data_IF_145193786823
#
_entry.id   IF_145193786823
#
_cell.length_a   1.000
_cell.length_b   1.000
_cell.length_c   1.000
_cell.angle_alpha   90.00
_cell.angle_beta   90.00
_cell.angle_gamma   90.00
#
_symmetry.space_group_name_H-M   'P 1'
#
loop_
_entity.id
_entity.type
_entity.pdbx_description
1 polymer ?
#
# COMPACT_ATOMS: atom_id res chain seq x y z
N UNK A 1 -34.41 -12.99 -11.72
CA UNK A 1 -33.17 -13.25 -10.91
C UNK A 1 -32.46 -11.78 -11.68
N UNK A 2 -32.27 -10.54 -10.84
CA UNK A 2 -31.59 -9.64 -11.48
C UNK A 2 -29.83 -9.69 -10.57
N UNK A 3 -29.42 -9.43 -11.40
CA UNK A 3 -28.02 -10.02 -10.73
C UNK A 3 -27.04 -8.99 -9.82
N UNK A 4 -26.58 -9.02 -9.17
CA UNK A 4 -25.79 -8.95 -8.27
C UNK A 4 -25.25 -7.30 -8.27
N UNK A 5 -26.05 -6.34 -7.60
CA UNK A 5 -25.39 -5.11 -8.06
C UNK A 5 -24.12 -4.48 -7.08
N UNK A 6 -23.04 -4.25 -8.68
CA UNK A 6 -21.98 -3.97 -7.98
C UNK A 6 -20.43 -4.36 -8.86
N UNK A 7 -20.57 -5.30 -9.84
CA UNK A 7 -19.57 -5.65 -10.54
C UNK A 7 -19.06 -4.84 -12.02
N UNK A 8 -20.05 -4.33 -12.44
CA UNK A 8 -19.88 -3.67 -13.75
C UNK A 8 -19.96 -2.09 -13.71
N UNK A 9 -19.12 -1.64 -12.94
CA UNK A 9 -18.99 0.11 -13.30
C UNK A 9 -17.97 0.83 -12.75
N UNK A 10 -17.30 1.71 -12.95
CA UNK A 10 -16.42 2.81 -12.84
C UNK A 10 -17.10 2.53 -11.43
N UNK A 11 -15.52 2.45 -10.15
CA UNK A 11 -16.40 3.26 -9.06
C UNK A 11 -16.80 4.44 -8.52
N UNK A 12 -17.93 4.82 -8.07
CA UNK A 12 -18.03 6.47 -8.25
C UNK A 12 -16.97 7.61 -7.46
N UNK A 13 -17.08 8.63 -8.09
CA UNK A 13 -15.46 9.24 -7.70
C UNK A 13 -16.04 9.79 -6.36
N UNK A 14 -15.03 10.05 -5.33
CA UNK A 14 -15.56 10.57 -4.01
C UNK A 14 -15.75 12.29 -4.00
N UNK A 15 -16.67 12.97 -3.33
CA UNK A 15 -17.35 13.75 -3.08
C UNK A 15 -16.45 15.09 -3.66
N UNK A 16 -15.56 15.38 -2.72
CA UNK A 16 -14.13 15.85 -2.78
C UNK A 16 -13.72 16.17 -4.36
N UNK A 17 -13.67 14.89 -5.33
CA UNK A 17 -13.07 15.15 -6.33
C UNK A 17 -14.48 15.99 -7.44
N UNK A 18 -15.35 15.37 -7.26
CA UNK A 18 -17.02 15.64 -8.01
C UNK A 18 -16.61 17.22 -7.38
N UNK A 19 -16.79 18.04 -5.94
CA UNK A 19 -17.04 19.34 -5.68
C UNK A 19 -15.94 20.09 -6.71
N UNK A 20 -14.56 19.51 -6.75
CA UNK A 20 -12.72 20.17 -7.56
C UNK A 20 -13.31 20.15 -9.02
N UNK A 21 -13.97 19.01 -9.54
CA UNK A 21 -14.15 18.85 -10.92
C UNK A 21 -15.04 20.48 -11.29
N UNK A 22 -15.80 20.75 -10.53
CA UNK A 22 -17.00 21.84 -10.91
C UNK A 22 -18.47 20.88 -10.84
N UNK A 23 -18.54 19.71 -10.31
CA UNK A 23 -19.71 19.12 -10.41
C UNK A 23 -20.15 18.77 -11.96
N UNK A 24 -19.45 17.95 -12.76
CA UNK A 24 -20.12 17.71 -14.27
C UNK A 24 -21.49 17.03 -14.17
N UNK A 25 -21.53 16.46 -13.15
CA UNK A 25 -22.19 15.87 -13.28
C UNK A 25 -23.97 16.56 -13.15
N UNK A 26 -23.63 17.39 -12.59
CA UNK A 26 -24.98 18.54 -11.59
C UNK A 26 -25.89 18.24 -10.96
N UNK A 27 -25.67 16.72 -10.31
CA UNK A 27 -26.46 16.33 -9.39
C UNK A 27 -26.18 16.56 -8.12
N UNK A 28 -26.56 16.48 -7.05
CA UNK A 28 -26.61 16.91 -5.26
C UNK A 28 -25.49 15.70 -4.89
N UNK A 29 -25.04 16.59 -4.34
CA UNK A 29 -23.11 16.35 -3.77
C UNK A 29 -23.81 15.63 -2.30
N UNK A 30 -23.48 14.27 -2.27
CA UNK A 30 -23.39 13.85 -1.07
C UNK A 30 -22.88 14.25 -0.23
N UNK A 31 -23.46 14.96 1.11
CA UNK A 31 -23.00 15.83 2.14
C UNK A 31 -22.59 15.20 3.37
N UNK A 32 -23.02 14.53 3.25
CA UNK A 32 -22.92 13.19 4.89
C UNK A 32 -21.82 12.04 4.40
N UNK A 33 -20.75 12.22 3.30
CA UNK A 33 -19.41 11.76 3.14
C UNK A 33 -18.97 11.71 4.59
N UNK A 34 -18.02 10.05 5.34
CA UNK A 34 -17.36 9.92 6.21
C UNK A 34 -15.80 10.94 5.97
N UNK A 35 -15.79 12.06 6.66
CA UNK A 35 -14.46 13.02 6.24
C UNK A 35 -13.52 12.14 7.66
N UNK A 36 -12.68 11.18 7.27
CA UNK A 36 -11.28 10.96 7.99
C UNK A 36 -10.65 11.63 8.08
N UNK A 37 -9.84 11.87 9.45
CA UNK A 37 -8.74 12.93 9.61
C UNK A 37 -7.93 12.13 9.63
N UNK A 38 -6.39 12.79 8.18
CA UNK A 38 -5.25 12.30 8.63
C UNK A 38 -4.50 12.53 10.11
N UNK A 39 -3.77 11.44 10.06
CA UNK A 39 -2.95 11.32 11.04
C UNK A 39 -1.34 12.23 10.81
N UNK A 40 -0.60 13.02 11.75
CA UNK A 40 0.56 13.47 11.34
C UNK A 40 1.46 12.59 11.52
N UNK A 41 1.63 11.31 12.39
CA UNK A 41 2.72 10.81 12.57
C UNK A 41 2.18 9.17 13.36
N UNK A 42 2.90 8.41 13.02
CA UNK A 42 2.30 7.18 14.14
C UNK A 42 3.67 5.80 14.25
N UNK A 43 4.27 5.79 15.54
CA UNK A 43 5.56 4.72 15.82
C UNK A 43 4.83 3.65 14.91
N UNK A 44 5.96 3.04 14.60
CA UNK A 44 5.19 1.15 14.32
C UNK A 44 4.76 0.20 15.58
N UNK A 45 3.97 -0.61 15.03
CA UNK A 45 3.88 -1.18 16.43
C UNK A 45 5.30 -2.05 17.48
N UNK A 46 4.79 -2.16 18.46
CA UNK A 46 5.75 -2.71 19.61
C UNK A 46 6.40 -4.44 19.25
N UNK A 47 5.43 -4.97 18.75
CA UNK A 47 5.63 -6.38 18.50
C UNK A 47 6.59 -6.25 17.29
N UNK A 48 6.74 -5.65 16.25
CA UNK A 48 7.90 -5.54 15.12
C UNK A 48 9.12 -5.91 15.78
N UNK A 49 9.64 -4.77 17.09
CA UNK A 49 11.13 -5.30 17.44
C UNK A 49 10.88 -6.12 18.33
N UNK A 50 9.75 -7.10 18.88
CA UNK A 50 9.81 -8.02 19.80
C UNK A 50 9.76 -9.50 18.61
N UNK A 51 9.04 -9.49 17.62
CA UNK A 51 9.53 -10.57 16.68
C UNK A 51 10.80 -10.56 16.02
N UNK A 52 11.64 -9.36 16.27
CA UNK A 52 12.52 -8.97 15.30
C UNK A 52 11.97 -9.26 13.55
N UNK A 53 11.83 -8.25 13.47
CA UNK A 53 10.87 -7.74 12.26
C UNK A 53 11.58 -6.21 11.32
N UNK A 54 12.61 -6.00 11.25
CA UNK A 54 13.45 -4.85 11.29
C UNK A 54 13.19 -3.90 9.59
N UNK A 55 12.67 -5.25 8.86
CA UNK A 55 12.54 -3.91 7.73
C UNK A 55 10.61 -4.32 8.06
N UNK A 56 9.84 -4.52 8.77
CA UNK A 56 8.68 -3.94 8.80
C UNK A 56 8.62 -3.01 9.35
N UNK A 57 9.53 -2.87 10.30
CA UNK A 57 9.79 -1.38 10.86
C UNK A 57 10.17 -0.18 10.37
N UNK A 58 11.54 -0.08 9.07
CA UNK A 58 12.07 0.85 8.33
C UNK A 58 10.55 1.07 7.63
N UNK A 59 9.95 -0.15 6.56
CA UNK A 59 8.77 0.21 5.86
C UNK A 59 7.70 0.70 6.42
N UNK A 60 7.59 1.03 7.75
CA UNK A 60 6.76 1.50 8.40
C UNK A 60 7.09 3.03 8.35
N UNK A 61 8.40 3.16 9.13
CA UNK A 61 8.47 4.61 9.22
C UNK A 61 8.71 4.98 7.86
N UNK A 62 8.94 4.51 6.83
CA UNK A 62 9.14 5.94 5.43
C UNK A 62 7.90 5.75 4.77
N UNK A 63 7.30 4.98 4.72
CA UNK A 63 5.56 5.00 5.01
C UNK A 63 4.94 5.84 5.00
N UNK A 64 4.55 6.07 6.63
CA UNK A 64 4.03 7.03 7.31
C UNK A 64 4.77 8.03 7.37
N UNK A 65 5.87 8.52 7.10
CA UNK A 65 6.97 9.84 7.17
C UNK A 65 6.14 10.38 5.40
N UNK A 66 6.19 9.71 4.39
CA UNK A 66 5.55 10.21 3.20
C UNK A 66 4.32 10.26 3.19
N UNK A 67 3.26 9.15 4.02
CA UNK A 67 2.02 9.39 3.34
C UNK A 67 1.73 10.41 4.31
N UNK A 68 1.90 10.69 5.64
CA UNK A 68 1.87 11.39 6.81
C UNK A 68 1.96 13.09 6.21
N UNK A 69 3.32 12.92 5.61
CA UNK A 69 3.63 14.40 5.03
C UNK A 69 2.63 15.21 3.84
N UNK A 70 1.85 14.38 3.09
CA UNK A 70 0.70 14.55 2.27
C UNK A 70 -0.67 14.25 2.56
N UNK A 71 -0.60 13.71 4.03
CA UNK A 71 -1.72 14.24 4.66
C UNK A 71 -3.21 13.18 3.95
N UNK A 72 -2.21 12.07 3.61
CA UNK A 72 -2.84 10.65 2.89
C UNK A 72 -3.25 9.66 3.62
N UNK A 73 -2.17 9.40 4.96
CA UNK A 73 -2.34 8.61 5.82
C UNK A 73 -3.60 8.90 7.05
N UNK A 74 -4.73 7.89 7.30
CA UNK A 74 -5.93 7.76 8.33
C UNK A 74 -5.67 6.88 9.34
N UNK A 75 -6.25 6.86 10.79
CA UNK A 75 -6.04 5.62 11.27
C UNK A 75 -6.91 4.53 10.82
N UNK A 76 -7.76 4.72 10.17
CA UNK A 76 -8.54 3.88 9.59
C UNK A 76 -7.39 2.32 8.71
N UNK A 77 -6.33 3.21 7.97
CA UNK A 77 -5.50 2.51 6.85
C UNK A 77 -4.52 1.94 8.12
N UNK A 78 -4.11 2.10 9.34
CA UNK A 78 -3.11 1.57 10.13
C UNK A 78 -3.00 0.08 9.58
N UNK A 79 -4.55 -0.31 9.97
CA UNK A 79 -3.98 -2.17 9.59
C UNK A 79 -3.82 -2.59 8.47
N UNK A 80 -4.01 -1.92 6.99
CA UNK A 80 -3.86 -2.25 5.73
C UNK A 80 -2.09 -1.49 6.10
N UNK A 81 -1.15 -0.83 6.40
CA UNK A 81 -0.09 -0.69 6.25
C UNK A 81 0.91 -1.44 7.40
N UNK A 82 0.18 -2.03 8.58
CA UNK A 82 0.74 -3.31 9.00
C UNK A 82 1.12 -4.35 8.13
N UNK A 83 -0.44 -5.16 8.06
CA UNK A 83 0.12 -5.76 6.65
C UNK A 83 0.73 -5.51 5.54
N UNK A 84 1.17 -4.62 5.02
CA UNK A 84 1.71 -4.42 3.79
C UNK A 84 3.32 -4.31 4.15
N UNK A 85 4.01 -4.01 5.17
CA UNK A 85 5.27 -3.98 6.37
C UNK A 85 5.41 -5.37 6.17
N UNK A 86 4.34 -6.15 7.28
CA UNK A 86 4.55 -7.62 7.67
C UNK A 86 4.74 -8.42 5.78
N UNK A 87 4.07 -7.84 5.29
CA UNK A 87 4.01 -9.07 3.81
C UNK A 87 5.60 -8.45 3.16
N UNK A 88 6.51 -6.97 3.50
CA UNK A 88 7.53 -6.81 2.74
C UNK A 88 8.63 -7.62 3.21
N UNK A 89 8.50 -7.93 4.76
CA UNK A 89 9.44 -8.35 5.56
C UNK A 89 9.62 -10.18 5.56
N UNK A 90 8.54 -10.73 5.02
CA UNK A 90 8.86 -11.92 4.84
C UNK A 90 8.77 -12.05 3.09
N UNK A 91 8.57 -11.29 2.12
CA UNK A 91 8.92 -11.41 1.11
C UNK A 91 10.38 -11.18 0.88
N UNK A 92 10.82 -9.94 1.41
CA UNK A 92 12.02 -10.11 1.69
C UNK A 92 13.06 -11.23 1.73
N UNK A 93 12.96 -11.88 2.77
CA UNK A 93 13.08 -13.34 3.80
C UNK A 93 13.27 -14.48 2.54
N UNK A 94 12.29 -14.54 2.16
CA UNK A 94 12.25 -15.50 1.18
C UNK A 94 13.01 -14.96 -0.28
N UNK A 95 12.92 -14.19 -0.36
CA UNK A 95 13.97 -13.71 -1.78
C UNK A 95 14.85 -14.20 -1.41
N UNK A 96 15.54 -13.61 -0.28
CA UNK A 96 16.96 -14.07 0.28
C UNK A 96 17.60 -15.85 0.60
N UNK A 97 16.30 -16.34 0.95
CA UNK A 97 16.48 -18.15 0.90
C UNK A 97 16.33 -18.46 -0.40
N UNK A 98 15.78 -18.01 -0.85
CA UNK A 98 15.81 -18.45 -2.90
C UNK A 98 17.11 -18.07 -3.78
N UNK A 99 17.62 -17.06 -3.48
CA UNK A 99 19.13 -16.76 -3.66
C UNK A 99 19.83 -17.92 -3.39
N UNK A 100 20.04 -17.71 -1.96
CA UNK A 100 21.14 -18.59 -1.56
C UNK A 100 20.86 -20.40 -1.58
N UNK A 101 19.60 -20.93 -1.35
CA UNK A 101 19.28 -21.98 -2.21
C UNK A 101 19.06 -22.61 -3.13
N UNK A 102 18.78 -21.25 -4.20
CA UNK A 102 18.00 -21.92 -5.58
C UNK A 102 16.81 -22.25 -5.35
N UNK A 103 15.90 -22.15 -7.35
CA UNK A 103 15.07 -22.68 -7.27
C UNK A 103 14.38 -24.22 -6.93
N UNK A 104 15.30 -24.85 -6.58
CA UNK A 104 15.11 -26.50 -5.79
C UNK A 104 16.43 -26.91 -5.34
N UNK A 105 15.55 -27.47 -3.73
CA UNK A 105 16.68 -27.72 -2.47
C UNK A 105 15.86 -29.92 -2.77
N UNK A 106 17.40 -30.09 -2.27
CA UNK A 106 17.21 -31.92 -1.53
C UNK A 106 15.63 -31.54 -0.96
N UNK A 107 14.48 -31.92 -1.43
CA UNK A 107 13.17 -33.41 -0.53
C UNK A 107 13.94 -34.16 0.55
N UNK A 108 12.92 -34.09 1.43
CA UNK A 108 12.90 -35.67 2.78
C UNK A 108 13.39 -37.06 2.14
N UNK A 109 13.25 -37.35 0.94
CA UNK A 109 13.50 -38.38 0.28
C UNK A 109 14.38 -38.72 -0.81
N UNK A 110 15.76 -37.22 -0.62
CA UNK A 110 16.75 -37.34 -1.62
C UNK A 110 16.78 -36.90 -2.97
N UNK A 111 15.33 -36.44 -3.16
CA UNK A 111 15.46 -35.96 -4.81
C UNK A 111 14.76 -34.75 -4.56
N UNK A 112 15.32 -33.80 -5.91
CA UNK A 112 15.17 -32.35 -5.95
C UNK A 112 13.35 -32.36 -6.09
N UNK A 113 13.09 -31.19 -5.34
CA UNK A 113 12.11 -30.60 -5.26
C UNK A 113 12.11 -28.90 -5.31
N UNK A 114 10.99 -28.64 -5.77
CA UNK A 114 10.86 -27.29 -5.92
C UNK A 114 10.78 -26.28 -4.75
N UNK A 115 11.44 -25.43 -4.30
CA UNK A 115 11.98 -24.57 -3.14
C UNK A 115 10.71 -24.32 -2.98
N UNK A 116 10.05 -24.52 -1.37
CA UNK A 116 8.56 -23.96 -1.02
C UNK A 116 8.54 -22.02 -0.88
N UNK A 117 9.66 -21.99 -0.81
CA UNK A 117 9.79 -20.13 -0.83
C UNK A 117 9.49 -19.69 -2.03
N UNK A 118 9.23 -20.12 -3.45
CA UNK A 118 9.11 -19.37 -3.78
C UNK A 118 7.77 -18.97 -4.03
N UNK A 119 6.58 -20.04 -3.02
CA UNK A 119 5.34 -20.08 -2.96
C UNK A 119 4.99 -18.84 -2.20
N UNK A 120 5.92 -18.60 -1.07
CA UNK A 120 5.70 -17.73 -0.28
C UNK A 120 6.19 -16.54 -0.70
N UNK A 121 7.00 -16.25 -1.92
CA UNK A 121 7.16 -14.97 -2.25
C UNK A 121 6.25 -14.62 -3.00
N UNK A 122 5.56 -15.21 -4.05
CA UNK A 122 5.14 -15.13 -4.85
C UNK A 122 3.19 -14.37 -3.75
N UNK A 123 3.19 -15.38 -2.80
CA UNK A 123 1.92 -14.74 -1.50
C UNK A 123 2.11 -13.60 -0.88
N UNK A 124 3.26 -12.96 -0.79
CA UNK A 124 3.45 -11.75 -0.31
C UNK A 124 3.60 -10.71 -1.31
N UNK A 125 4.10 -11.20 -2.36
CA UNK A 125 3.99 -10.01 -3.43
C UNK A 125 2.58 -9.71 -4.11
N UNK A 126 1.59 -11.16 -3.65
CA UNK A 126 0.58 -10.68 -4.24
C UNK A 126 -0.39 -9.57 -2.80
N UNK A 127 0.10 -9.68 -1.18
CA UNK A 127 -0.33 -9.30 -0.23
C UNK A 127 0.39 -7.89 -0.20
N UNK A 128 1.17 -7.97 -0.82
CA UNK A 128 1.85 -6.25 -0.95
C UNK A 128 1.05 -5.53 -2.23
N UNK A 129 1.16 -6.27 -3.54
CA UNK A 129 0.13 -5.15 -4.45
C UNK A 129 -0.71 -4.76 -4.38
N UNK A 130 -1.68 -5.69 -3.00
CA UNK A 130 -3.21 -5.51 -2.60
C UNK A 130 -3.50 -4.47 -2.18
N UNK A 131 -2.44 -4.59 -0.76
CA UNK A 131 -2.31 -3.47 0.36
C UNK A 131 -1.94 -2.72 0.07
N UNK A 132 -0.80 -2.38 -0.92
CA UNK A 132 0.39 -1.11 -1.44
C UNK A 132 -0.77 -0.47 -2.61
N UNK A 133 -1.99 -1.25 -3.00
CA UNK A 133 -2.85 -0.43 -3.76
C UNK A 133 -3.67 0.38 -3.19
N UNK A 134 -3.94 -0.19 -2.09
CA UNK A 134 -4.98 0.58 -0.79
C UNK A 134 -4.47 1.49 -0.58
N UNK A 135 -2.93 1.76 -0.24
CA UNK A 135 -2.51 3.25 0.23
C UNK A 135 -2.13 3.95 -0.42
N UNK A 136 -2.15 3.27 -1.67
CA UNK A 136 -2.19 4.33 -3.14
C UNK A 136 -0.52 4.36 -3.40
N UNK A 137 0.23 3.39 -2.80
CA UNK A 137 2.06 3.22 -3.05
C UNK A 137 2.08 2.90 -4.80
N UNK A 138 1.56 2.44 -5.35
CA UNK A 138 2.00 2.77 -7.03
C UNK A 138 1.29 3.73 -7.50
N UNK A 139 2.28 3.53 -8.43
CA UNK A 139 1.80 4.95 -9.73
C UNK A 139 0.27 5.22 -10.04
N UNK A 140 -0.55 3.85 -10.44
CA UNK A 140 -1.91 3.73 -11.02
C UNK A 140 -2.97 4.27 -9.68
N UNK A 141 -2.43 3.57 -8.62
CA UNK A 141 -3.27 3.96 -7.38
C UNK A 141 -3.17 5.63 -6.62
N UNK A 142 -1.76 6.21 -6.98
CA UNK A 142 -1.30 7.33 -7.11
C UNK A 142 -2.11 8.23 -7.61
N UNK A 143 -2.35 8.79 -8.45
CA UNK A 143 -3.28 9.40 -9.78
C UNK A 143 -4.83 9.18 -8.91
N UNK A 144 -5.30 8.06 -8.06
CA UNK A 144 -6.26 8.06 -7.56
C UNK A 144 -6.46 8.75 -6.17
N UNK A 145 -5.30 9.26 -5.81
CA UNK A 145 -4.86 9.83 -4.55
C UNK A 145 -4.81 11.79 -4.71
N UNK A 146 -4.54 11.68 -5.95
CA UNK A 146 -3.87 13.11 -6.04
C UNK A 146 -5.28 14.33 -5.94
N UNK A 147 -6.70 13.72 -5.93
CA UNK A 147 -7.78 14.69 -5.99
C UNK A 147 -8.46 14.64 -4.75
N UNK A 148 -7.77 13.44 -3.73
CA UNK A 148 -8.10 14.08 -2.21
C UNK A 148 -7.37 15.38 -1.64
N UNK A 149 -6.20 14.82 -1.85
CA UNK A 149 -4.93 15.82 -1.15
C UNK A 149 -5.28 17.18 -1.70
N UNK A 150 -6.07 18.13 -0.81
CA UNK A 150 -6.13 19.73 -0.95
C UNK A 150 -4.39 20.29 -1.10
N UNK A 151 -4.17 20.58 -2.42
CA UNK A 151 -3.00 20.77 -2.95
C UNK A 151 -2.46 22.31 -2.23
N UNK A 152 -1.61 21.46 -1.24
CA UNK A 152 -0.56 22.12 -0.86
C UNK A 152 1.02 21.98 -1.96
N UNK A 153 1.12 22.38 -2.48
CA UNK A 153 2.70 22.44 -3.28
C UNK A 153 3.86 22.06 -2.37
N UNK A 154 3.86 20.72 -2.07
CA UNK A 154 5.20 20.12 -1.74
C UNK A 154 6.27 19.79 -2.27
N UNK A 155 7.29 20.91 -2.51
CA UNK A 155 8.59 21.26 -3.36
C UNK A 155 9.18 19.87 -3.07
N UNK A 156 9.29 18.84 -4.35
CA UNK A 156 10.04 17.54 -4.07
C UNK A 156 11.56 17.97 -4.63
N UNK A 157 12.15 17.72 -3.06
CA UNK A 157 13.27 18.04 -3.09
C UNK A 157 14.06 16.64 -3.98
N UNK A 158 13.89 15.34 -4.75
CA UNK A 158 14.31 15.33 -5.54
C UNK A 158 14.54 15.27 -6.60
N UNK A 159 13.48 16.33 -7.32
CA UNK A 159 13.54 17.15 -8.56
C UNK A 159 15.15 17.83 -9.00
N UNK A 160 15.87 18.26 -7.42
CA UNK A 160 17.10 19.02 -8.16
C UNK A 160 18.37 17.80 -8.02
N UNK A 161 18.44 16.37 -8.24
CA UNK A 161 19.27 15.74 -8.38
C UNK A 161 19.68 14.96 -9.66
N UNK A 162 18.42 15.66 -10.61
CA UNK A 162 18.18 14.58 -12.27
C UNK A 162 19.05 16.25 -13.18
N UNK A 163 18.72 17.12 -12.59
CA UNK A 163 19.17 18.21 -13.59
C UNK A 163 20.07 18.79 -13.06
N UNK A 164 21.75 18.46 -12.09
CA UNK A 164 22.39 18.95 -12.11
C UNK A 164 24.03 17.60 -12.56
#
# INVERSE_FOLDING_TARGET
MAGTAGRSGRRPKPTARKALAGNPGKRALNKDEPVFTPIKGVEPPEWFAEEDLPLATIMWQLTTKELCGQGLLCVTDLAVLERWCVAYEFWRRAVKNIAIQGNTITGAMGGMVKNPELTAKKEQESEMSSTGAMLGLDPSSRQRLIGLAGQKKATNPFLKIIES
#
